data_IF_714583209763
#
_entry.id   IF_714583209763
#
_cell.length_a   1.000
_cell.length_b   1.000
_cell.length_c   1.000
_cell.angle_alpha   90.00
_cell.angle_beta   90.00
_cell.angle_gamma   90.00
#
_symmetry.space_group_name_H-M   'P 1'
#
loop_
_entity.id
_entity.type
_entity.pdbx_description
1 polymer ?
#
# COMPACT_ATOMS: atom_id res chain seq x y z
N UNK A 1 19.11 5.55 23.95
CA UNK A 1 17.93 5.09 23.45
C UNK A 1 18.97 5.13 22.10
N UNK A 2 19.13 4.22 21.03
CA UNK A 2 19.56 4.31 19.94
C UNK A 2 18.16 4.70 18.92
N UNK A 3 18.61 5.82 18.25
CA UNK A 3 17.15 6.10 17.33
C UNK A 3 17.26 5.08 16.58
N UNK A 4 16.31 4.18 16.27
CA UNK A 4 15.86 3.05 15.33
C UNK A 4 15.57 4.17 13.81
N UNK A 5 16.12 3.29 12.87
CA UNK A 5 15.52 3.93 11.52
C UNK A 5 14.04 3.88 11.59
N UNK A 6 13.18 4.26 11.00
CA UNK A 6 12.13 4.45 10.52
C UNK A 6 12.29 4.36 9.62
N UNK A 7 10.83 3.23 8.58
CA UNK A 7 10.71 3.44 7.34
C UNK A 7 9.14 3.72 7.05
N UNK A 8 9.00 4.02 5.89
CA UNK A 8 7.83 5.14 5.24
C UNK A 8 7.29 3.51 4.74
N UNK A 9 5.56 3.35 4.80
CA UNK A 9 5.34 2.12 4.65
C UNK A 9 3.76 2.82 3.84
N UNK A 10 4.02 2.53 2.47
CA UNK A 10 2.85 3.21 1.67
C UNK A 10 2.27 1.61 1.31
N UNK A 11 1.02 1.32 0.93
CA UNK A 11 0.02 0.54 0.91
C UNK A 11 -1.45 1.45 -0.21
N UNK A 12 -1.27 0.78 -1.15
CA UNK A 12 -1.85 1.57 -2.28
C UNK A 12 -3.26 0.09 -2.58
N UNK A 13 -4.20 0.05 -2.80
CA UNK A 13 -5.49 -0.63 -3.31
C UNK A 13 -5.95 -0.29 -4.72
N UNK A 14 -6.32 -0.71 -5.84
CA UNK A 14 -7.18 -0.95 -6.51
C UNK A 14 -7.91 -2.10 -6.68
N UNK A 15 -9.25 -1.43 -7.33
CA UNK A 15 -10.31 -2.90 -7.62
C UNK A 15 -10.68 -2.90 -8.68
N UNK A 16 -10.34 -4.05 -9.54
CA UNK A 16 -10.71 -3.97 -10.59
C UNK A 16 -11.79 -5.47 -11.35
N UNK A 17 -12.53 -5.72 -11.99
CA UNK A 17 -12.95 -6.32 -12.59
C UNK A 17 -12.59 -6.93 -13.61
N UNK A 18 -12.54 -8.26 -13.75
CA UNK A 18 -11.79 -8.89 -14.42
C UNK A 18 -12.14 -8.95 -15.95
N UNK A 19 -13.72 -8.42 -16.15
CA UNK A 19 -14.18 -8.52 -17.94
C UNK A 19 -13.73 -6.44 -18.02
N UNK A 20 -13.29 -5.80 -17.56
CA UNK A 20 -13.11 -4.71 -17.91
C UNK A 20 -12.12 -5.06 -18.66
N UNK A 21 -12.21 -4.22 -19.74
CA UNK A 21 -11.20 -3.61 -21.03
C UNK A 21 -10.12 -3.48 -21.03
N UNK A 22 -9.74 -2.52 -19.72
CA UNK A 22 -9.06 -1.87 -18.64
C UNK A 22 -7.88 -2.92 -17.74
N UNK A 23 -7.52 -3.75 -18.91
CA UNK A 23 -6.47 -4.82 -18.07
C UNK A 23 -5.38 -4.21 -17.55
N UNK A 24 -5.17 -3.86 -16.46
CA UNK A 24 -4.48 -3.19 -15.14
C UNK A 24 -2.74 -3.54 -16.22
N UNK A 25 -2.20 -2.64 -16.80
CA UNK A 25 -1.45 -2.74 -17.92
C UNK A 25 0.18 -2.76 -16.70
N UNK A 26 0.54 -3.67 -16.02
CA UNK A 26 1.33 -3.90 -14.94
C UNK A 26 2.76 -3.75 -15.62
N UNK A 27 3.38 -3.97 -16.67
CA UNK A 27 4.23 -3.79 -17.16
C UNK A 27 4.65 -2.43 -17.24
N UNK A 28 4.25 -1.59 -17.49
CA UNK A 28 4.22 -0.18 -17.75
C UNK A 28 3.75 0.56 -16.35
N UNK A 29 3.20 -0.16 -15.59
CA UNK A 29 3.20 0.63 -14.15
C UNK A 29 3.86 0.14 -13.46
N UNK A 30 4.57 -0.81 -13.32
CA UNK A 30 6.14 -1.00 -12.61
C UNK A 30 6.96 -0.22 -12.91
N UNK A 31 6.86 -0.37 -14.35
CA UNK A 31 8.59 0.45 -14.47
C UNK A 31 7.91 2.19 -14.34
N UNK A 32 6.64 2.53 -14.35
CA UNK A 32 6.65 3.90 -14.01
C UNK A 32 6.99 3.85 -12.30
N UNK A 33 6.24 2.86 -11.40
CA UNK A 33 6.78 3.22 -10.28
C UNK A 33 8.29 3.02 -9.78
N UNK A 34 9.32 2.03 -10.68
CA UNK A 34 10.64 2.44 -10.44
C UNK A 34 10.75 3.59 -10.96
N UNK A 35 10.95 4.24 -11.98
CA UNK A 35 11.35 5.84 -12.16
C UNK A 35 10.89 7.24 -11.20
N UNK A 36 9.64 6.79 -10.46
CA UNK A 36 9.15 7.58 -9.33
C UNK A 36 9.94 7.41 -8.30
N UNK A 37 10.30 5.85 -8.14
CA UNK A 37 10.89 5.83 -6.68
C UNK A 37 12.40 6.30 -6.52
N UNK A 38 12.92 5.98 -7.42
CA UNK A 38 14.66 6.88 -8.37
C UNK A 38 14.60 7.94 -8.34
N UNK A 39 13.47 8.67 -8.78
CA UNK A 39 13.37 10.23 -8.59
C UNK A 39 13.57 10.30 -7.36
N UNK A 40 12.33 10.13 -6.22
CA UNK A 40 12.28 10.60 -4.96
C UNK A 40 13.41 10.38 -4.13
N UNK A 41 13.71 8.98 -3.86
CA UNK A 41 14.71 8.68 -3.41
C UNK A 41 16.77 8.70 -3.94
N UNK A 42 16.81 8.89 -5.03
CA UNK A 42 17.93 9.01 -5.25
C UNK A 42 18.89 7.45 -5.31
N UNK A 43 18.27 6.38 -4.77
CA UNK A 43 18.42 5.18 -5.16
C UNK A 43 17.98 4.73 -6.33
N UNK A 44 18.67 3.37 -6.87
CA UNK A 44 18.51 2.94 -8.11
C UNK A 44 18.00 1.15 -7.35
N UNK A 45 16.99 0.49 -9.04
CA UNK A 45 16.73 -0.45 -8.25
C UNK A 45 18.14 -1.28 -9.11
N UNK A 46 18.22 -2.33 -7.98
CA UNK A 46 19.20 -3.83 -7.91
C UNK A 46 18.63 -4.78 -8.41
N UNK A 47 17.57 -5.34 -7.58
CA UNK A 47 17.01 -6.52 -8.33
C UNK A 47 15.56 -6.86 -8.05
N UNK A 48 15.05 -7.82 -9.13
CA UNK A 48 13.78 -7.27 -9.48
C UNK A 48 13.04 -8.92 -9.62
N UNK A 49 11.99 -9.76 -9.26
CA UNK A 49 11.08 -10.46 -9.39
C UNK A 49 10.08 -10.65 -9.52
N UNK A 50 10.00 -11.65 -10.78
CA UNK A 50 8.65 -11.75 -11.67
C UNK A 50 8.15 -12.80 -10.87
N UNK A 51 7.16 -13.16 -10.54
CA UNK A 51 6.10 -14.28 -9.82
C UNK A 51 6.57 -15.55 -9.06
N UNK A 52 7.54 -15.04 -8.14
CA UNK A 52 8.06 -15.58 -7.49
C UNK A 52 8.85 -16.38 -7.98
N UNK A 53 9.71 -16.26 -9.15
CA UNK A 53 10.14 -17.47 -10.02
C UNK A 53 11.07 -17.16 -10.50
N UNK A 54 12.02 -16.04 -10.74
CA UNK A 54 12.76 -15.08 -11.68
C UNK A 54 13.41 -14.08 -11.09
N UNK A 55 14.68 -14.25 -10.65
CA UNK A 55 15.10 -12.94 -10.11
C UNK A 55 16.18 -12.23 -11.30
N UNK A 56 16.10 -11.15 -11.77
CA UNK A 56 16.87 -10.85 -12.27
C UNK A 56 17.66 -9.33 -11.60
N UNK A 57 18.97 -9.48 -12.12
CA UNK A 57 19.79 -8.39 -11.65
C UNK A 57 20.24 -7.35 -12.49
N UNK A 58 19.45 -7.18 -13.44
CA UNK A 58 19.73 -5.70 -14.59
C UNK A 58 18.25 -5.93 -14.96
N UNK A 59 18.02 -4.32 -15.10
CA UNK A 59 16.95 -3.98 -15.60
C UNK A 59 16.32 -4.02 -16.88
N UNK A 60 18.00 -3.84 -17.89
CA UNK A 60 17.17 -4.77 -19.33
C UNK A 60 16.90 -5.81 -19.79
N UNK A 61 17.40 -7.29 -18.59
CA UNK A 61 16.80 -8.56 -18.80
C UNK A 61 15.19 -8.19 -17.86
N UNK A 62 15.02 -7.76 -16.82
CA UNK A 62 13.81 -7.58 -16.71
C UNK A 62 13.02 -6.95 -16.82
N UNK A 63 13.12 -5.91 -18.20
CA UNK A 63 12.12 -4.72 -19.10
C UNK A 63 12.23 -5.75 -20.27
N UNK A 64 13.30 -7.29 -20.70
CA UNK A 64 12.49 -7.86 -21.79
C UNK A 64 11.59 -9.05 -21.01
N UNK A 65 11.83 -9.49 -19.59
CA UNK A 65 11.28 -10.54 -19.17
C UNK A 65 9.66 -10.03 -19.06
N UNK A 66 9.55 -8.73 -18.03
CA UNK A 66 7.82 -8.21 -18.18
C UNK A 66 7.55 -8.30 -19.54
N UNK A 67 8.27 -7.30 -21.00
CA UNK A 67 7.50 -7.92 -22.39
C UNK A 67 6.82 -9.03 -22.36
N UNK A 68 7.37 -10.09 -21.89
CA UNK A 68 7.40 -11.48 -22.80
C UNK A 68 6.33 -12.79 -21.33
N UNK A 69 5.92 -11.87 -20.70
CA UNK A 69 5.14 -12.68 -19.62
C UNK A 69 3.76 -11.67 -19.63
N UNK A 70 3.13 -12.79 -20.29
CA UNK A 70 1.79 -12.59 -20.45
C UNK A 70 1.03 -12.49 -19.23
N UNK A 71 1.21 -13.49 -18.20
CA UNK A 71 0.64 -13.98 -16.78
C UNK A 71 1.29 -12.60 -15.79
N UNK A 72 1.24 -11.88 -15.52
CA UNK A 72 2.11 -10.95 -14.97
C UNK A 72 1.21 -10.66 -13.22
N UNK A 73 1.74 -11.75 -12.60
CA UNK A 73 0.60 -11.41 -11.16
C UNK A 73 1.14 -10.76 -9.93
N UNK A 74 2.53 -10.38 -9.99
CA UNK A 74 3.54 -10.28 -8.85
C UNK A 74 4.80 -9.51 -9.25
N UNK A 75 5.40 -8.76 -9.08
CA UNK A 75 6.26 -7.96 -8.46
C UNK A 75 7.03 -8.01 -7.49
N UNK A 76 8.15 -7.99 -7.53
CA UNK A 76 9.03 -6.96 -6.50
C UNK A 76 10.38 -6.99 -6.85
N UNK A 77 10.87 -5.74 -7.00
CA UNK A 77 11.91 -4.41 -6.92
C UNK A 77 12.40 -4.08 -5.65
N UNK A 78 13.62 -4.35 -5.29
CA UNK A 78 14.87 -4.23 -4.20
C UNK A 78 15.91 -2.53 -4.57
N UNK A 79 15.74 -1.72 -4.11
CA UNK A 79 16.70 -0.86 -4.37
C UNK A 79 17.98 -1.02 -3.87
N UNK A 80 18.93 -0.29 -4.41
CA UNK A 80 20.40 -0.11 -3.77
C UNK A 80 20.29 0.75 -2.15
N UNK A 81 20.38 0.38 -1.61
CA UNK A 81 20.09 0.95 -0.47
C UNK A 81 20.67 0.67 0.90
N UNK A 82 21.42 1.38 1.77
CA UNK A 82 22.68 0.75 2.85
C UNK A 82 22.10 0.88 4.50
N UNK A 83 21.02 1.56 4.87
CA UNK A 83 20.54 1.46 5.90
C UNK A 83 19.10 0.42 6.02
N UNK A 84 18.40 0.14 5.18
CA UNK A 84 17.10 -0.78 5.48
C UNK A 84 17.11 -0.69 4.33
N UNK A 85 16.21 -1.95 3.69
CA UNK A 85 15.35 -2.64 3.13
C UNK A 85 14.68 -1.48 2.25
N UNK A 86 15.03 -1.47 0.77
CA UNK A 86 14.32 -0.68 0.23
C UNK A 86 13.50 -1.27 -0.44
N UNK A 87 12.19 -1.40 -1.00
CA UNK A 87 11.82 -2.12 -2.21
C UNK A 87 10.42 -1.95 -2.41
N UNK A 88 9.54 -2.07 -3.20
CA UNK A 88 8.46 -2.03 -3.83
C UNK A 88 8.02 -3.58 -4.11
N UNK A 89 6.26 -3.91 -3.74
CA UNK A 89 5.95 -4.54 -4.61
C UNK A 89 4.34 -3.89 -5.70
N UNK A 90 4.07 -5.12 -6.35
CA UNK A 90 2.59 -4.83 -6.51
C UNK A 90 2.13 -6.15 -7.30
N UNK A 91 1.10 -6.39 -7.15
CA UNK A 91 0.58 -7.93 -7.32
C UNK A 91 -1.04 -7.63 -7.84
N UNK A 92 -1.41 -8.31 -8.86
CA UNK A 92 -2.91 -8.68 -9.24
C UNK A 92 -3.18 -9.53 -8.65
N UNK A 93 -4.10 -9.67 -7.67
CA UNK A 93 -5.04 -11.27 -7.05
C UNK A 93 -6.15 -10.96 -7.59
N UNK A 94 -6.51 -12.48 -7.83
CA UNK A 94 -7.75 -12.94 -8.01
C UNK A 94 -8.15 -13.15 -7.15
N UNK A 95 -9.48 -12.04 -6.91
CA UNK A 95 -10.23 -12.56 -5.05
C UNK A 95 -10.70 -13.46 -5.44
N UNK A 96 -11.00 -14.71 -5.38
CA UNK A 96 -12.07 -15.76 -5.33
C UNK A 96 -12.72 -15.44 -3.90
N UNK A 97 -13.93 -14.72 -3.81
CA UNK A 97 -15.08 -13.62 -3.74
C UNK A 97 -16.01 -15.18 -3.76
N UNK A 98 -16.50 -15.66 -2.84
CA UNK A 98 -17.71 -16.32 -3.59
C UNK A 98 -19.05 -15.66 -3.87
N UNK A 99 -18.90 -14.22 -3.34
CA UNK A 99 -19.90 -13.50 -3.92
C UNK A 99 -19.77 -12.42 -5.53
N UNK A 100 -18.03 -12.33 -5.22
CA UNK A 100 -18.16 -11.67 -6.20
C UNK A 100 -16.72 -11.93 -7.08
N UNK A 101 -16.77 -13.34 -8.35
CA UNK A 101 -15.45 -14.07 -8.62
C UNK A 101 -15.07 -13.13 -9.29
N UNK A 102 -15.28 -12.21 -10.39
CA UNK A 102 -15.22 -11.49 -11.25
C UNK A 102 -14.17 -10.10 -10.83
N UNK A 103 -13.98 -9.89 -9.37
CA UNK A 103 -12.73 -9.16 -8.97
C UNK A 103 -11.93 -9.29 -8.39
N UNK A 104 -10.94 -8.43 -8.96
CA UNK A 104 -9.65 -9.03 -8.66
C UNK A 104 -8.93 -7.40 -7.93
N UNK A 105 -7.75 -7.26 -7.01
CA UNK A 105 -7.13 -6.51 -6.12
C UNK A 105 -5.84 -6.23 -6.93
N UNK A 106 -5.37 -5.30 -7.37
CA UNK A 106 -4.17 -4.24 -7.48
C UNK A 106 -3.52 -4.21 -6.12
N UNK A 107 -2.34 -4.49 -5.65
CA UNK A 107 -1.82 -4.19 -4.49
C UNK A 107 -0.67 -3.93 -4.72
N UNK A 108 -0.41 -2.22 -3.80
CA UNK A 108 0.99 -1.84 -4.21
C UNK A 108 1.42 -1.63 -2.48
N UNK A 109 2.69 -1.68 -2.32
CA UNK A 109 3.46 -1.43 -0.99
C UNK A 109 4.82 -1.12 -1.68
N UNK A 110 4.92 0.23 -1.21
CA UNK A 110 6.59 0.81 -0.94
C UNK A 110 6.54 0.63 0.55
N UNK A 111 8.18 0.16 1.10
CA UNK A 111 8.87 0.04 2.04
C UNK A 111 10.12 1.00 1.36
N UNK A 112 10.47 2.21 2.25
CA UNK A 112 11.23 2.83 1.81
C UNK A 112 11.95 3.91 3.51
N UNK A 113 13.40 3.73 3.53
CA UNK A 113 13.74 4.39 5.00
C UNK A 113 13.71 6.28 4.89
N UNK A 114 12.82 6.60 6.24
CA UNK A 114 12.93 8.26 6.25
C UNK A 114 14.06 8.70 6.25
N UNK A 115 15.27 8.19 6.00
CA UNK A 115 16.41 8.81 5.72
C UNK A 115 16.21 9.12 4.05
N UNK A 116 16.07 8.13 3.09
CA UNK A 116 15.82 8.87 1.53
C UNK A 116 14.95 9.70 1.13
N UNK A 117 13.78 10.15 2.23
CA UNK A 117 12.30 10.41 1.51
C UNK A 117 11.76 11.11 2.87
N UNK A 118 12.03 12.25 2.64
CA UNK A 118 10.91 13.20 3.81
C UNK A 118 8.84 13.25 3.17
N UNK A 119 8.45 13.57 4.28
CA UNK A 119 7.26 13.29 4.17
C UNK A 119 6.70 14.36 3.15
N UNK A 120 7.05 15.42 2.62
CA UNK A 120 6.82 16.10 1.46
C UNK A 120 6.81 15.15 0.23
N UNK A 121 7.72 14.57 -0.10
CA UNK A 121 8.21 13.67 -1.32
C UNK A 121 7.15 12.40 -1.19
N UNK A 122 7.16 11.96 0.02
CA UNK A 122 6.18 10.39 0.05
C UNK A 122 4.98 11.23 -0.52
N UNK A 123 4.09 12.18 0.39
CA UNK A 123 2.81 13.07 0.00
C UNK A 123 2.48 12.87 -1.44
N UNK A 124 3.41 13.97 -2.45
CA UNK A 124 3.36 14.29 -3.75
C UNK A 124 3.78 12.58 -4.43
N UNK A 125 4.69 12.01 -4.31
CA UNK A 125 4.49 10.18 -4.80
C UNK A 125 3.08 9.85 -4.94
N UNK A 126 2.91 9.48 -3.64
CA UNK A 126 1.66 9.09 -3.40
C UNK A 126 0.17 9.80 -4.39
N UNK A 127 0.41 11.49 -4.64
CA UNK A 127 -0.70 11.66 -5.11
C UNK A 127 -0.10 11.63 -6.43
N UNK A 128 1.08 11.25 -7.28
CA UNK A 128 1.12 10.94 -8.57
C UNK A 128 0.80 9.52 -8.59
N UNK A 129 0.76 8.31 -8.05
CA UNK A 129 0.31 7.14 -8.11
C UNK A 129 -0.81 6.93 -8.09
N UNK A 130 -1.46 7.75 -7.10
CA UNK A 130 -2.78 7.21 -7.02
C UNK A 130 -4.00 8.15 -8.31
N UNK A 131 -3.11 9.17 -8.81
CA UNK A 131 -3.46 9.71 -10.15
C UNK A 131 -3.84 8.68 -11.05
N UNK A 132 -2.03 8.12 -11.59
CA UNK A 132 -1.97 7.69 -12.58
C UNK A 132 -1.98 5.97 -13.10
N UNK A 133 -2.35 5.95 -11.70
CA UNK A 133 -2.07 4.26 -11.33
C UNK A 133 -4.07 3.58 -10.71
N UNK A 134 -4.90 5.03 -11.08
CA UNK A 134 -6.06 4.82 -10.76
C UNK A 134 -6.29 4.22 -9.06
N UNK A 135 -5.56 3.99 -8.07
CA UNK A 135 -6.01 3.55 -6.59
C UNK A 135 -7.50 3.95 -5.84
N UNK A 136 -7.96 3.07 -5.32
CA UNK A 136 -9.51 3.13 -4.25
C UNK A 136 -8.88 3.63 -3.38
N UNK A 137 -8.27 2.83 -2.67
CA UNK A 137 -8.01 3.30 -1.04
C UNK A 137 -6.00 3.12 -0.94
N UNK A 138 -5.95 3.31 0.39
CA UNK A 138 -4.72 3.17 0.56
C UNK A 138 -4.34 4.07 1.81
N UNK A 139 -3.12 4.07 2.39
CA UNK A 139 -2.49 4.53 3.66
C UNK A 139 -0.96 4.83 3.81
N UNK A 140 -0.86 5.66 3.97
CA UNK A 140 0.82 5.72 4.71
C UNK A 140 0.97 5.47 6.25
N UNK A 141 2.13 5.05 6.43
CA UNK A 141 2.69 4.93 8.18
C UNK A 141 3.94 5.38 8.48
N UNK A 142 4.36 5.37 9.31
CA UNK A 142 5.84 4.98 9.50
C UNK A 142 5.94 4.10 10.59
N UNK A 143 6.80 3.05 10.47
CA UNK A 143 6.98 2.31 11.15
C UNK A 143 8.18 1.80 11.85
N UNK A 144 8.75 0.95 12.97
CA UNK A 144 10.60 0.68 13.07
C UNK A 144 11.04 -0.59 12.19
N UNK A 145 12.58 -0.49 11.75
CA UNK A 145 12.92 -1.42 10.85
C UNK A 145 12.31 -2.10 11.42
N UNK A 146 12.09 -2.64 12.23
CA UNK A 146 12.04 -4.51 12.67
C UNK A 146 10.48 -4.75 12.52
N UNK A 147 9.99 -3.69 11.68
CA UNK A 147 8.13 -4.01 11.55
C UNK A 147 8.26 -4.81 10.04
N UNK A 148 7.43 -5.75 9.97
CA UNK A 148 6.92 -6.61 8.62
C UNK A 148 5.92 -5.70 7.84
N UNK A 149 6.84 -4.98 6.85
CA UNK A 149 5.66 -4.35 6.40
C UNK A 149 4.04 -4.79 5.30
N UNK A 150 3.95 -6.46 5.44
CA UNK A 150 3.28 -6.75 5.37
C UNK A 150 2.05 -6.89 6.06
N UNK A 151 2.25 -7.27 7.48
CA UNK A 151 1.44 -7.44 8.60
C UNK A 151 1.15 -6.10 9.45
N UNK A 152 2.67 -5.14 9.05
CA UNK A 152 2.67 -4.05 10.08
C UNK A 152 3.06 -4.26 12.11
N UNK A 153 3.48 -5.65 11.73
CA UNK A 153 3.79 -6.00 12.87
C UNK A 153 5.23 -6.21 13.51
N UNK A 154 5.88 -6.31 14.40
CA UNK A 154 6.66 -6.86 14.73
C UNK A 154 7.47 -8.07 14.59
N UNK A 155 8.81 -7.96 13.55
CA UNK A 155 9.34 -9.45 13.50
C UNK A 155 9.83 -9.79 14.73
N UNK A 156 9.24 -11.43 14.91
CA UNK A 156 10.95 -12.02 16.00
C UNK A 156 11.43 -12.75 15.14
N UNK A 157 12.69 -12.05 15.81
CA UNK A 157 14.37 -12.80 14.84
C UNK A 157 14.51 -14.12 15.92
N UNK A 158 14.66 -15.32 15.14
CA UNK A 158 15.35 -16.36 15.98
C UNK A 158 16.39 -16.49 15.71
N UNK A 159 16.81 -17.75 16.18
CA UNK A 159 18.52 -18.23 15.77
C UNK A 159 18.59 -18.29 14.24
N UNK A 160 17.41 -19.13 13.28
CA UNK A 160 17.71 -19.26 12.30
C UNK A 160 16.70 -18.82 11.54
N UNK A 161 15.24 -18.17 11.79
CA UNK A 161 14.32 -17.55 11.18
C UNK A 161 13.58 -16.35 11.81
N UNK A 162 13.02 -15.52 11.17
CA UNK A 162 12.62 -14.70 11.11
C UNK A 162 10.89 -14.38 11.21
N UNK A 163 10.01 -14.73 12.11
CA UNK A 163 8.64 -14.57 12.26
C UNK A 163 7.99 -13.70 12.46
N UNK A 164 6.60 -13.55 12.11
CA UNK A 164 5.67 -12.37 12.17
C UNK A 164 4.64 -13.08 12.86
N UNK A 165 3.87 -12.65 13.73
CA UNK A 165 2.07 -12.77 14.20
C UNK A 165 1.90 -12.61 13.67
N UNK A 166 0.81 -13.56 12.69
CA UNK A 166 -0.45 -12.82 11.58
C UNK A 166 -1.44 -13.03 12.45
N UNK A 167 -2.17 -12.12 12.52
CA UNK A 167 -3.79 -11.69 13.38
C UNK A 167 -5.18 -11.93 12.48
N UNK A 168 -6.10 -12.69 12.92
CA UNK A 168 -7.18 -12.95 12.36
C UNK A 168 -7.49 -11.91 11.51
N UNK A 169 -7.70 -10.67 12.24
CA UNK A 169 -7.59 -9.37 11.32
C UNK A 169 -7.56 -8.94 10.05
N UNK A 170 -5.97 -9.27 10.10
CA UNK A 170 -4.99 -9.08 8.82
C UNK A 170 -5.56 -10.24 7.81
N UNK A 171 -6.24 -11.78 8.26
CA UNK A 171 -6.45 -12.40 7.10
C UNK A 171 -8.11 -11.68 6.65
N UNK A 172 -8.47 -11.12 7.64
CA UNK A 172 -10.15 -10.54 7.10
C UNK A 172 -9.83 -9.61 6.24
N UNK A 173 -8.85 -8.76 6.55
CA UNK A 173 -8.40 -7.44 5.53
C UNK A 173 -7.84 -8.07 4.26
N UNK A 174 -7.31 -9.11 3.96
CA UNK A 174 -7.13 -9.97 2.79
C UNK A 174 -7.96 -10.67 2.08
N UNK A 175 -9.07 -10.79 2.89
CA UNK A 175 -9.72 -11.44 1.99
C UNK A 175 -10.84 -10.47 1.74
N UNK A 176 -11.27 -9.79 2.32
CA UNK A 176 -12.52 -8.95 2.41
C UNK A 176 -12.03 -7.04 1.43
N UNK A 177 -10.54 -7.40 0.93
CA UNK A 177 -10.90 -6.05 0.12
C UNK A 177 -11.90 -5.46 -0.35
N UNK A 178 -12.46 -6.07 -1.28
CA UNK A 178 -13.72 -5.90 -1.91
C UNK A 178 -14.65 -4.87 -0.98
N UNK A 179 -14.65 -5.11 0.55
CA UNK A 179 -15.36 -4.15 1.20
C UNK A 179 -14.87 -2.56 1.06
N UNK A 180 -13.92 -2.32 0.30
CA UNK A 180 -13.09 -1.19 -0.06
C UNK A 180 -14.45 -0.34 -0.26
N UNK A 181 -15.24 -0.82 -1.23
CA UNK A 181 -16.14 -0.30 -2.04
C UNK A 181 -17.63 0.01 -1.30
N UNK A 182 -17.46 -0.46 -0.13
CA UNK A 182 -18.49 -0.02 1.00
C UNK A 182 -18.25 0.33 2.10
N UNK A 183 -17.19 0.78 1.91
CA UNK A 183 -16.32 2.30 2.86
C UNK A 183 -15.64 1.84 3.81
N UNK A 184 -15.28 0.54 3.95
CA UNK A 184 -14.59 -0.33 5.12
C UNK A 184 -13.20 0.77 4.90
N UNK A 185 -12.66 0.99 6.60
CA UNK A 185 -11.91 1.11 6.49
C UNK A 185 -10.35 0.46 7.12
N UNK A 186 -9.30 -0.01 6.45
CA UNK A 186 -8.01 -1.10 7.45
C UNK A 186 -8.09 -1.29 8.82
N UNK A 187 -7.71 0.28 8.85
CA UNK A 187 -7.27 1.23 10.78
C UNK A 187 -7.28 2.69 10.38
N UNK A 188 -6.72 3.11 11.35
CA UNK A 188 -6.21 4.80 11.54
C UNK A 188 -5.24 4.44 10.52
N UNK A 189 -4.67 5.36 10.04
CA UNK A 189 -3.12 5.48 10.07
C UNK A 189 -3.14 7.05 9.88
N UNK A 190 -1.92 7.88 10.09
CA UNK A 190 -1.68 9.01 10.02
C UNK A 190 -2.26 9.52 8.33
N UNK A 191 -1.90 9.02 7.45
CA UNK A 191 -2.54 9.23 6.42
C UNK A 191 -3.15 8.44 5.26
N UNK A 192 -4.81 8.80 5.57
CA UNK A 192 -5.47 7.65 4.31
C UNK A 192 -5.42 8.54 3.35
N UNK A 193 -6.15 7.16 2.19
CA UNK A 193 -6.23 7.62 1.05
C UNK A 193 -7.98 6.90 1.02
N UNK A 194 -9.22 7.76 1.02
CA UNK A 194 -10.46 7.04 0.77
C UNK A 194 -11.10 7.65 -0.30
N UNK A 195 -12.02 6.86 -0.92
CA UNK A 195 -12.90 7.28 -1.78
C UNK A 195 -14.14 7.48 -1.41
N UNK A 196 -14.71 7.88 -2.44
CA UNK A 196 -16.46 8.22 -2.02
C UNK A 196 -17.73 7.32 -1.57
N UNK A 197 -17.46 5.96 -1.30
CA UNK A 197 -17.90 4.85 -1.04
C UNK A 197 -17.72 5.17 0.99
N UNK A 198 -16.90 5.56 0.84
CA UNK A 198 -16.41 6.07 3.15
C UNK A 198 -16.99 7.09 3.42
N UNK A 199 -17.63 8.13 2.77
CA UNK A 199 -18.15 9.03 2.88
C UNK A 199 -19.97 9.03 2.45
N UNK A 200 -20.27 8.09 1.98
CA UNK A 200 -21.99 7.57 2.01
C UNK A 200 -22.97 7.32 3.44
N UNK A 201 -22.02 6.85 4.41
CA UNK A 201 -22.35 7.49 5.90
C UNK A 201 -22.34 8.17 6.37
N UNK A 202 -23.61 8.61 7.10
CA UNK A 202 -23.42 10.04 7.42
C UNK A 202 -22.63 10.42 8.47
N UNK A 203 -22.67 8.95 9.60
CA UNK A 203 -22.13 9.05 10.80
C UNK A 203 -20.02 8.82 11.06
N UNK A 204 -20.31 8.13 9.65
CA UNK A 204 -19.05 8.20 9.34
C UNK A 204 -17.77 9.22 8.73
N UNK A 205 -19.21 9.90 8.11
CA UNK A 205 -18.46 11.09 7.15
C UNK A 205 -18.64 12.05 8.12
N UNK A 206 -19.10 12.61 9.34
CA UNK A 206 -19.53 13.36 10.06
C UNK A 206 -17.79 13.39 11.04
N UNK A 207 -17.78 11.82 11.09
CA UNK A 207 -16.63 11.45 11.95
C UNK A 207 -14.85 11.97 11.22
N UNK A 208 -14.90 11.21 10.08
CA UNK A 208 -13.93 12.04 8.90
C UNK A 208 -13.43 13.18 8.72
N UNK A 209 -14.54 14.02 9.06
CA UNK A 209 -14.78 15.56 8.70
C UNK A 209 -14.41 16.57 10.21
N UNK A 210 -14.82 15.78 11.59
CA UNK A 210 -14.27 16.48 12.37
C UNK A 210 -12.91 15.88 13.27
N UNK A 211 -12.59 14.95 12.45
CA UNK A 211 -11.12 14.49 13.45
C UNK A 211 -10.09 14.59 12.01
N UNK A 212 -9.34 15.19 11.75
CA UNK A 212 -7.95 15.76 11.40
C UNK A 212 -8.33 16.68 9.71
N UNK A 213 -7.61 16.41 8.90
CA UNK A 213 -7.54 17.10 7.81
C UNK A 213 -8.40 16.19 6.60
N UNK A 214 -9.50 16.37 5.56
CA UNK A 214 -9.95 15.84 4.70
C UNK A 214 -9.79 17.11 3.45
N UNK A 215 -8.82 16.85 2.89
CA UNK A 215 -8.72 16.68 1.32
C UNK A 215 -8.88 16.27 -0.05
N UNK A 216 -8.96 17.07 -0.88
CA UNK A 216 -9.72 15.87 -2.21
C UNK A 216 -8.25 15.91 -2.81
N UNK A 217 -7.87 14.81 -3.43
CA UNK A 217 -6.07 14.46 -4.09
C UNK A 217 -6.91 14.74 -5.53
N UNK A 218 -7.99 14.13 -6.42
CA UNK A 218 -8.77 13.70 -7.25
C UNK A 218 -9.72 13.72 -7.34
N UNK A 219 -10.66 13.39 -8.71
CA UNK A 219 -11.99 13.62 -8.32
C UNK A 219 -12.41 12.30 -7.84
N UNK A 220 -12.17 11.36 -7.54
CA UNK A 220 -11.96 10.02 -6.65
C UNK A 220 -12.30 9.86 -5.34
N UNK A 221 -10.67 10.48 -5.10
CA UNK A 221 -9.86 10.35 -3.91
C UNK A 221 -9.72 11.18 -2.73
N UNK A 222 -9.91 11.05 -1.88
CA UNK A 222 -9.78 12.34 -0.65
C UNK A 222 -8.37 11.85 0.31
N UNK A 223 -7.83 12.29 0.54
CA UNK A 223 -6.84 12.53 2.00
C UNK A 223 -7.06 12.98 3.29
N UNK A 224 -7.08 11.90 4.20
CA UNK A 224 -7.10 12.59 5.03
C UNK A 224 -6.22 12.05 6.49
N UNK A 225 -5.67 13.53 6.42
CA UNK A 225 -4.45 13.21 7.74
C UNK A 225 -4.78 13.43 9.28
N UNK A 226 -4.07 12.44 10.14
CA UNK A 226 -4.70 12.41 11.37
C UNK A 226 -3.57 12.45 11.74
N UNK A 227 -3.60 13.48 13.09
CA UNK A 227 -2.20 13.31 13.94
C UNK A 227 -2.35 12.36 14.82
N UNK A 228 -1.56 11.99 15.73
CA UNK A 228 -1.56 11.00 16.96
C UNK A 228 -2.80 10.73 17.74
N UNK A 229 -2.84 12.39 18.00
CA UNK A 229 -4.19 12.70 18.92
C UNK A 229 -5.56 12.02 18.68
N UNK A 230 -5.70 12.62 17.00
CA UNK A 230 -6.99 12.47 16.14
C UNK A 230 -6.73 10.86 16.45
N UNK A 231 -6.11 9.83 16.11
CA UNK A 231 -6.04 8.79 16.06
C UNK A 231 -6.55 8.12 17.43
N UNK A 232 -5.63 8.55 18.49
CA UNK A 232 -6.04 8.13 19.89
C UNK A 232 -7.50 8.38 20.48
N UNK A 233 -7.86 9.39 20.38
CA UNK A 233 -9.01 9.93 20.55
C UNK A 233 -10.62 8.90 19.58
N UNK A 234 -9.94 8.64 18.56
CA UNK A 234 -10.49 8.13 17.50
C UNK A 234 -11.07 6.28 17.94
N UNK A 235 -10.18 6.03 18.03
CA UNK A 235 -9.89 4.40 19.35
C UNK A 235 -10.66 4.51 20.47
N UNK A 236 -10.71 5.59 21.21
CA UNK A 236 -11.48 5.23 22.86
C UNK A 236 -12.90 5.84 22.36
N UNK A 237 -13.30 6.57 21.61
CA UNK A 237 -14.82 7.10 21.66
C UNK A 237 -15.43 6.95 20.29
N UNK A 238 -14.79 6.45 18.85
CA UNK A 238 -15.68 6.55 18.07
C UNK A 238 -15.21 5.21 16.95
N UNK A 239 -14.53 4.11 17.72
CA UNK A 239 -14.34 2.98 17.04
C UNK A 239 -15.32 2.33 16.19
N UNK A 240 -16.53 2.19 17.21
CA UNK A 240 -18.11 1.05 16.66
C UNK A 240 -18.53 2.24 15.32
N UNK A 241 -18.15 3.70 15.50
CA UNK A 241 -19.41 4.07 14.29
C UNK A 241 -18.46 4.52 13.02
N UNK A 242 -17.18 3.91 13.00
CA UNK A 242 -16.48 3.58 11.88
C UNK A 242 -16.16 2.27 11.30
N UNK A 243 -16.41 2.00 10.16
CA UNK A 243 -16.11 0.61 9.43
C UNK A 243 -15.45 0.11 9.48
N UNK A 244 -14.25 0.01 10.66
CA UNK A 244 -13.45 -0.55 10.76
C UNK A 244 -12.56 -1.79 10.30
N UNK A 245 -11.99 -2.89 10.00
CA UNK A 245 -11.53 -4.29 10.25
C UNK A 245 -11.23 -4.59 11.68
N UNK A 246 -12.32 -5.32 11.73
CA UNK A 246 -12.08 -5.75 13.87
C UNK A 246 -11.30 -6.80 13.55
#
# INVERSE_FOLDING_TARGET
MKNRTKNWIIKLFKLTDENSAEMFEMESKILFCIKQIEKISELKAKSFDINYQSTYKTKSGFEKALKSNKELVYCFVDFDSEKTETYFTISNQMLNLKEKPEKSTVDFCLQISTEYCNEKSILEFNRILIDELGFDYGYTTKLDSDFDSGTERKMKKGLFSTSVKVLEKDHIWTTNKVEILNGIIKNLYPINYINESHLTNSEQKKIISEFGILSKTNNRIYEWNLTDLNIENLKKTKRTELKLVE
#
